data_IF_608026250323
#
_entry.id   IF_608026250323
#
_cell.length_a   1.000
_cell.length_b   1.000
_cell.length_c   1.000
_cell.angle_alpha   90.00
_cell.angle_beta   90.00
_cell.angle_gamma   90.00
#
_symmetry.space_group_name_H-M   'P 1'
#
loop_
_entity.id
_entity.type
_entity.pdbx_description
1 polymer ?
#
# COMPACT_ATOMS: atom_id res chain seq x y z
N UNK A 1 7.04 10.44 11.22
CA UNK A 1 6.13 11.87 10.37
C UNK A 1 6.32 11.05 8.74
N UNK A 2 5.57 10.42 8.22
CA UNK A 2 5.11 9.37 6.93
C UNK A 2 3.47 9.96 7.32
N UNK A 3 2.90 10.58 5.68
CA UNK A 3 1.56 11.13 5.78
C UNK A 3 0.69 11.70 7.43
N UNK A 4 0.71 13.21 7.70
CA UNK A 4 0.16 13.95 7.85
C UNK A 4 0.94 15.18 7.81
N UNK A 5 0.43 16.02 7.02
CA UNK A 5 0.61 17.58 6.18
C UNK A 5 1.15 17.45 4.71
N UNK A 6 0.23 17.60 3.90
CA UNK A 6 0.90 18.39 2.47
C UNK A 6 -0.41 18.66 1.89
N UNK A 7 -0.90 19.92 2.10
CA UNK A 7 -1.82 20.80 1.40
C UNK A 7 -2.98 19.90 0.94
N UNK A 8 -4.40 21.02 1.20
CA UNK A 8 -5.41 21.73 0.23
C UNK A 8 -5.75 21.28 -1.03
N UNK A 9 -6.53 21.28 -1.30
CA UNK A 9 -7.27 21.01 -2.55
C UNK A 9 -7.44 22.46 -3.21
N UNK A 10 -7.06 22.39 -4.79
CA UNK A 10 -7.62 23.05 -5.60
C UNK A 10 -7.71 22.01 -6.82
N UNK A 11 -9.23 21.61 -6.66
CA UNK A 11 -10.50 21.90 -7.93
C UNK A 11 -11.62 21.54 -7.71
N UNK A 12 -12.23 22.36 -7.25
CA UNK A 12 -14.11 22.29 -7.93
C UNK A 12 -13.99 23.61 -8.59
N UNK A 13 -14.79 23.40 -9.75
CA UNK A 13 -14.99 24.39 -10.95
C UNK A 13 -14.65 24.00 -12.30
N UNK A 14 -15.51 23.84 -13.48
CA UNK A 14 -15.27 23.49 -14.85
C UNK A 14 -14.67 24.46 -15.91
N UNK A 15 -14.45 24.08 -16.89
CA UNK A 15 -14.38 24.80 -18.23
C UNK A 15 -13.04 25.63 -18.48
N UNK A 16 -12.28 25.29 -19.36
CA UNK A 16 -12.96 25.97 -21.08
C UNK A 16 -11.91 25.18 -22.23
N UNK A 17 -12.49 24.94 -23.29
CA UNK A 17 -12.00 24.04 -24.39
C UNK A 17 -11.27 24.90 -24.99
N UNK A 18 -10.07 24.54 -25.74
CA UNK A 18 -9.72 25.03 -27.27
C UNK A 18 -8.56 24.68 -27.91
N UNK A 19 -8.70 23.49 -29.35
CA UNK A 19 -7.94 22.76 -29.69
C UNK A 19 -6.45 24.03 -30.25
N UNK A 20 -5.65 23.33 -30.76
CA UNK A 20 -4.85 23.53 -32.05
C UNK A 20 -4.22 21.87 -32.54
N UNK A 21 -4.12 21.95 -33.53
CA UNK A 21 -3.71 20.45 -34.86
C UNK A 21 -2.17 19.96 -34.47
N UNK A 22 -1.92 18.74 -34.63
CA UNK A 22 -1.07 18.22 -35.74
C UNK A 22 0.27 18.66 -36.23
N UNK A 23 0.90 17.32 -36.69
CA UNK A 23 2.02 16.97 -37.60
C UNK A 23 3.02 16.66 -36.98
N UNK A 24 4.34 15.92 -37.10
CA UNK A 24 4.21 14.49 -38.07
C UNK A 24 5.26 13.36 -38.05
N UNK A 25 5.77 12.36 -38.50
CA UNK A 25 6.22 11.27 -38.36
C UNK A 25 7.81 11.10 -38.77
N UNK A 26 8.49 10.71 -37.84
CA UNK A 26 9.69 9.79 -38.46
C UNK A 26 10.23 8.76 -37.79
N UNK A 27 10.04 7.65 -39.02
CA UNK A 27 10.88 6.02 -38.47
C UNK A 27 12.18 5.75 -38.55
N UNK A 28 12.58 5.51 -38.30
CA UNK A 28 14.11 4.55 -38.03
C UNK A 28 14.20 3.15 -37.31
N UNK A 29 14.01 2.02 -37.15
CA UNK A 29 14.55 1.11 -37.80
C UNK A 29 15.91 0.74 -36.94
N UNK A 30 15.51 -0.63 -36.07
CA UNK A 30 16.47 -2.00 -36.43
C UNK A 30 17.74 -2.16 -35.63
N UNK A 31 17.88 -2.42 -34.56
CA UNK A 31 18.29 -3.91 -34.46
C UNK A 31 19.28 -4.29 -32.86
N UNK A 32 18.50 -5.19 -32.45
CA UNK A 32 19.47 -6.32 -31.34
C UNK A 32 20.48 -6.12 -30.63
N UNK A 33 20.48 -6.21 -29.42
CA UNK A 33 20.89 -7.02 -28.46
C UNK A 33 20.61 -7.30 -27.57
N UNK A 34 20.33 -8.96 -27.45
CA UNK A 34 19.90 -9.90 -26.66
C UNK A 34 20.82 -10.00 -25.53
N UNK A 35 20.51 -9.10 -24.17
CA UNK A 35 21.31 -9.47 -23.50
C UNK A 35 20.10 -10.02 -22.21
N UNK A 36 20.07 -10.68 -21.75
CA UNK A 36 19.99 -11.90 -20.90
C UNK A 36 20.20 -11.39 -19.64
N UNK A 37 19.46 -10.34 -19.14
CA UNK A 37 19.67 -9.45 -17.85
C UNK A 37 18.98 -10.47 -16.58
N UNK A 38 20.07 -11.70 -16.48
CA UNK A 38 19.84 -12.31 -15.08
C UNK A 38 19.43 -10.88 -14.16
N UNK A 39 18.31 -11.03 -13.66
CA UNK A 39 17.72 -10.45 -12.28
C UNK A 39 19.00 -10.71 -11.72
N UNK A 40 19.39 -9.37 -10.58
CA UNK A 40 20.46 -9.70 -9.79
C UNK A 40 19.52 -10.48 -8.42
N UNK A 41 19.43 -11.84 -8.28
CA UNK A 41 19.43 -12.73 -7.39
C UNK A 41 20.07 -12.46 -6.30
N UNK A 42 19.40 -11.58 -5.11
CA UNK A 42 19.66 -11.24 -3.82
C UNK A 42 21.31 -10.30 -3.27
N UNK A 43 20.85 -9.23 -3.00
CA UNK A 43 21.93 -8.54 -2.53
C UNK A 43 22.19 -8.72 -1.22
N UNK A 44 21.45 -10.05 -1.05
CA UNK A 44 22.13 -10.81 0.13
C UNK A 44 22.82 -11.53 0.32
N UNK A 45 23.11 -12.32 -1.04
CA UNK A 45 24.43 -13.12 -0.76
C UNK A 45 25.54 -12.62 -1.55
N UNK A 46 26.94 -12.17 -0.60
CA UNK A 46 27.87 -12.26 -1.05
C UNK A 46 28.98 -11.64 -0.59
N UNK A 47 29.37 -12.24 1.06
CA UNK A 47 30.70 -12.20 1.59
C UNK A 47 30.39 -12.66 3.21
N UNK A 48 31.03 -13.84 3.19
CA UNK A 48 31.90 -14.53 4.64
C UNK A 48 31.41 -14.25 5.27
N UNK A 49 31.01 -13.67 5.77
CA UNK A 49 30.32 -13.49 7.06
C UNK A 49 28.37 -13.16 6.88
N UNK A 50 27.80 -14.27 7.89
CA UNK A 50 26.34 -14.22 8.41
C UNK A 50 25.97 -12.63 9.08
N UNK A 51 25.84 -11.68 7.67
CA UNK A 51 25.33 -10.66 7.66
C UNK A 51 23.98 -10.91 7.76
N UNK A 52 23.24 -11.19 9.05
CA UNK A 52 21.57 -11.43 9.53
C UNK A 52 20.89 -10.36 7.98
N UNK A 53 20.04 -10.87 6.86
CA UNK A 53 19.75 -9.85 6.22
C UNK A 53 18.13 -9.46 7.57
N UNK A 54 18.10 -8.15 7.53
CA UNK A 54 17.07 -7.54 8.38
C UNK A 54 15.91 -8.68 7.80
N UNK A 55 15.30 -8.56 8.43
CA UNK A 55 13.28 -9.53 8.58
C UNK A 55 12.75 -8.02 7.54
N UNK A 56 12.88 -6.78 7.58
CA UNK A 56 12.20 -6.03 7.31
C UNK A 56 12.50 -5.98 5.50
N UNK A 57 13.47 -5.76 5.39
CA UNK A 57 13.98 -5.87 3.83
C UNK A 57 13.73 -7.29 3.50
N UNK A 58 13.91 -8.22 4.08
CA UNK A 58 13.91 -9.86 3.79
C UNK A 58 12.30 -10.50 3.37
N UNK A 59 11.12 -9.75 4.12
CA UNK A 59 10.03 -9.92 4.04
C UNK A 59 9.67 -9.14 2.78
N UNK A 60 9.92 -7.87 2.48
CA UNK A 60 9.98 -7.04 1.07
C UNK A 60 10.11 -7.90 -0.33
N UNK A 61 11.47 -8.23 -0.25
CA UNK A 61 12.24 -8.78 -0.97
C UNK A 61 11.84 -9.86 -1.62
N UNK A 62 11.40 -11.17 -1.02
CA UNK A 62 10.60 -12.04 -1.05
C UNK A 62 9.12 -12.03 -1.57
N UNK A 63 8.71 -10.40 -1.71
CA UNK A 63 7.35 -10.27 -2.30
C UNK A 63 7.08 -9.12 -3.64
N UNK A 64 8.33 -9.17 -3.75
CA UNK A 64 8.46 -8.11 -5.26
C UNK A 64 7.80 -8.81 -6.00
N UNK A 65 8.10 -9.89 -6.47
CA UNK A 65 7.02 -10.78 -7.40
C UNK A 65 5.08 -10.15 -7.48
N UNK A 66 5.12 -10.33 -6.01
CA UNK A 66 3.42 -9.80 -6.24
C UNK A 66 3.46 -8.47 -6.31
N UNK A 67 4.33 -7.41 -5.91
CA UNK A 67 4.29 -5.92 -5.93
C UNK A 67 4.37 -5.84 -7.63
N UNK A 68 4.75 -6.57 -7.95
CA UNK A 68 5.02 -6.48 -9.82
C UNK A 68 3.77 -6.64 -10.62
N UNK A 69 3.15 -7.87 -10.20
CA UNK A 69 1.96 -8.14 -10.38
C UNK A 69 0.54 -7.28 -10.10
N UNK A 70 0.98 -6.45 -8.84
CA UNK A 70 -0.25 -5.41 -8.42
C UNK A 70 0.10 -3.91 -9.37
N UNK A 71 1.14 -3.65 -9.94
CA UNK A 71 1.79 -2.38 -10.66
C UNK A 71 1.37 -2.88 -12.12
N UNK A 72 0.79 -4.17 -12.40
CA UNK A 72 1.08 -4.65 -13.66
C UNK A 72 -0.43 -5.10 -13.81
N UNK A 73 -1.42 -4.72 -12.91
CA UNK A 73 -2.68 -4.97 -13.29
C UNK A 73 -3.79 -3.91 -13.92
N UNK A 74 -4.84 -4.69 -14.28
CA UNK A 74 -5.20 -3.60 -15.21
C UNK A 74 -5.66 -2.57 -14.67
N UNK A 75 -6.09 -2.38 -12.87
CA UNK A 75 -6.49 -1.31 -12.75
C UNK A 75 -5.51 -0.15 -12.71
N UNK A 76 -3.85 -0.45 -12.00
CA UNK A 76 -3.24 0.52 -12.08
C UNK A 76 -2.47 0.97 -13.69
N UNK A 77 -2.50 0.17 -14.10
CA UNK A 77 -2.24 0.49 -15.37
C UNK A 77 -2.96 1.61 -16.45
N UNK A 78 -4.07 0.89 -16.57
CA UNK A 78 -5.36 2.11 -16.82
C UNK A 78 -5.49 3.64 -16.02
N UNK A 79 -4.80 3.24 -14.70
CA UNK A 79 -5.07 4.70 -13.86
C UNK A 79 -3.69 5.45 -14.33
N UNK A 80 -2.40 4.70 -14.32
CA UNK A 80 -1.17 5.43 -14.89
C UNK A 80 -1.39 6.10 -16.00
N UNK A 81 -2.13 5.70 -17.13
CA UNK A 81 -2.39 6.05 -18.07
C UNK A 81 -3.45 7.01 -18.63
N UNK A 82 -4.26 7.33 -17.11
CA UNK A 82 -5.42 8.34 -17.45
C UNK A 82 -6.56 8.02 -17.91
N UNK A 83 -6.37 6.44 -18.35
CA UNK A 83 -7.64 5.98 -18.61
C UNK A 83 -8.67 5.32 -18.03
N UNK A 84 -8.53 5.01 -17.05
CA UNK A 84 -9.33 4.20 -16.03
C UNK A 84 -10.99 5.37 -16.23
N UNK A 85 -11.97 4.09 -16.15
CA UNK A 85 -13.10 4.91 -16.37
C UNK A 85 -13.50 5.27 -14.31
N UNK A 86 -14.30 6.77 -14.14
CA UNK A 86 -14.00 7.13 -12.89
C UNK A 86 -14.83 6.58 -11.72
N UNK A 87 -15.95 5.46 -12.43
CA UNK A 87 -16.71 4.83 -11.47
C UNK A 87 -15.91 3.53 -10.87
N UNK A 88 -14.99 3.19 -11.50
CA UNK A 88 -14.01 2.00 -11.01
C UNK A 88 -13.36 2.78 -10.16
N UNK A 89 -12.14 3.96 -10.29
CA UNK A 89 -12.20 4.85 -8.84
C UNK A 89 -12.91 4.94 -8.31
N UNK A 90 -13.85 5.56 -7.92
CA UNK A 90 -15.05 5.93 -7.33
C UNK A 90 -14.85 4.80 -6.29
N UNK A 91 -15.60 3.10 -7.28
CA UNK A 91 -15.69 2.14 -6.24
C UNK A 91 -14.42 1.80 -5.25
N UNK A 92 -13.40 1.90 -6.42
CA UNK A 92 -12.05 1.26 -5.63
C UNK A 92 -11.75 2.19 -4.12
N UNK A 93 -12.18 3.55 -4.54
CA UNK A 93 -12.05 4.64 -2.91
C UNK A 93 -12.75 4.03 -1.92
N UNK A 94 -14.47 3.30 -2.09
CA UNK A 94 -15.42 3.25 -1.41
C UNK A 94 -14.81 2.01 -0.71
N UNK A 95 -14.19 1.17 -1.08
CA UNK A 95 -13.96 -0.10 -0.83
C UNK A 95 -12.72 0.22 -0.14
N UNK A 96 -12.19 1.22 -0.27
CA UNK A 96 -10.34 0.90 0.62
C UNK A 96 -11.20 2.25 1.88
N UNK A 97 -12.24 3.10 1.40
CA UNK A 97 -12.50 3.42 2.83
C UNK A 97 -13.18 2.18 3.85
N UNK A 98 -13.88 1.92 3.32
CA UNK A 98 -14.45 0.25 4.44
C UNK A 98 -13.01 -0.12 4.83
N UNK A 99 -12.18 -0.42 4.34
CA UNK A 99 -10.91 -1.15 5.38
C UNK A 99 -9.94 0.22 6.00
N UNK A 100 -10.01 1.28 5.53
CA UNK A 100 -9.76 2.31 6.62
C UNK A 100 -10.40 2.42 8.06
N UNK A 101 -11.92 2.30 7.53
CA UNK A 101 -12.50 2.38 9.40
C UNK A 101 -12.54 0.60 9.95
N UNK A 102 -12.39 -0.71 9.05
CA UNK A 102 -12.10 -1.85 9.79
C UNK A 102 -10.67 -1.88 10.73
N UNK A 103 -9.55 -1.29 9.61
CA UNK A 103 -8.41 -0.97 10.79
C UNK A 103 -8.34 0.08 11.67
N UNK A 104 -8.91 1.11 11.45
CA UNK A 104 -9.10 1.88 12.56
C UNK A 104 -9.82 1.30 13.92
N UNK A 105 -10.60 0.41 13.78
CA UNK A 105 -11.52 -0.37 14.63
C UNK A 105 -10.60 -1.23 15.18
N UNK A 106 -9.63 -2.23 14.93
CA UNK A 106 -8.88 -2.82 15.58
C UNK A 106 -7.34 -2.26 16.00
N UNK A 107 -6.99 -1.01 15.14
CA UNK A 107 -5.92 -0.20 16.02
C UNK A 107 -6.36 0.18 17.27
N UNK A 108 -7.97 0.89 17.59
CA UNK A 108 -8.41 0.88 18.80
C UNK A 108 -8.39 0.08 20.04
N UNK A 109 -8.83 -1.15 19.64
CA UNK A 109 -8.70 -2.21 20.12
C UNK A 109 -7.13 -2.44 20.74
N UNK A 110 -6.17 -2.76 19.18
CA UNK A 110 -5.09 -3.02 20.03
C UNK A 110 -4.12 -1.93 20.61
N UNK A 111 -4.33 -0.36 20.71
CA UNK A 111 -4.66 0.38 21.22
C UNK A 111 -4.08 0.08 22.35
N UNK A 112 -5.43 -0.05 23.02
CA UNK A 112 -5.88 -0.66 24.48
C UNK A 112 -5.43 -1.37 25.01
N UNK A 113 -5.58 -2.90 23.99
CA UNK A 113 -5.13 -4.00 24.60
C UNK A 113 -3.62 -4.37 24.94
N UNK A 114 -2.99 -3.52 24.53
CA UNK A 114 -1.51 -3.79 24.17
C UNK A 114 -0.65 -3.04 25.37
N UNK A 115 -0.56 -3.92 26.46
CA UNK A 115 -0.24 -2.58 27.49
C UNK A 115 1.40 -2.87 27.80
N UNK A 116 2.33 -3.42 27.24
CA UNK A 116 3.57 -3.97 27.60
C UNK A 116 4.31 -4.95 26.04
N UNK A 117 5.32 -4.99 25.29
CA UNK A 117 6.22 -3.89 25.76
C UNK A 117 5.89 -2.46 25.14
N UNK A 118 6.61 -1.69 25.73
CA UNK A 118 5.76 -0.30 25.39
C UNK A 118 6.00 0.52 24.25
N UNK A 119 6.60 0.06 23.54
CA UNK A 119 7.13 0.63 22.31
C UNK A 119 5.95 -0.27 21.20
N UNK A 120 5.51 -1.51 21.57
CA UNK A 120 4.61 -2.03 20.40
C UNK A 120 3.55 -1.22 21.17
N UNK A 121 3.36 -0.33 22.60
CA UNK A 121 1.58 0.06 23.09
C UNK A 121 1.51 0.96 22.34
N UNK A 122 3.22 2.20 22.04
CA UNK A 122 3.52 3.05 21.54
C UNK A 122 2.84 3.02 20.11
N UNK A 123 3.67 2.11 19.21
CA UNK A 123 3.07 1.76 18.10
C UNK A 123 1.50 1.87 17.82
N UNK A 124 0.89 1.03 18.57
CA UNK A 124 -0.26 0.84 18.12
C UNK A 124 -1.43 2.41 18.50
N UNK A 125 -0.66 3.07 19.67
CA UNK A 125 -1.17 4.48 19.91
C UNK A 125 -1.20 5.17 18.68
N UNK A 126 0.06 5.30 18.45
CA UNK A 126 0.61 6.09 17.42
C UNK A 126 0.00 6.09 16.09
N UNK A 127 -0.36 4.85 15.75
CA UNK A 127 -1.28 4.12 14.44
C UNK A 127 -2.40 4.15 14.46
N UNK A 128 -3.19 4.10 15.77
CA UNK A 128 -4.57 4.66 15.66
C UNK A 128 -4.51 5.81 15.82
N UNK A 129 -4.27 6.47 16.50
CA UNK A 129 -4.03 8.27 16.22
C UNK A 129 -4.42 8.71 14.39
N UNK A 130 -3.23 8.00 14.12
CA UNK A 130 -2.81 8.53 12.54
C UNK A 130 -4.28 7.66 11.71
N UNK A 131 -4.45 6.43 11.77
CA UNK A 131 -5.77 6.06 10.56
C UNK A 131 -6.74 6.93 11.39
N UNK A 132 -7.03 7.04 12.83
CA UNK A 132 -8.38 7.84 12.69
C UNK A 132 -8.05 9.07 12.16
N UNK A 133 -7.21 10.09 12.13
CA UNK A 133 -7.14 11.13 11.61
C UNK A 133 -7.62 11.33 9.90
N UNK A 134 -6.57 9.98 9.54
CA UNK A 134 -6.62 9.91 7.64
C UNK A 134 -8.36 9.64 7.76
N UNK A 135 -8.69 8.25 8.48
CA UNK A 135 -9.91 8.04 8.19
C UNK A 135 -11.21 9.63 8.39
N UNK A 136 -11.20 9.91 9.07
CA UNK A 136 -12.07 11.22 9.21
C UNK A 136 -11.64 12.11 8.36
N UNK A 137 -10.57 12.36 7.74
CA UNK A 137 -9.82 13.04 6.22
C UNK A 137 -10.64 12.73 5.23
N UNK A 138 -10.38 11.47 5.05
CA UNK A 138 -11.28 10.63 3.64
C UNK A 138 -12.67 10.90 3.78
N UNK A 139 -13.09 10.20 5.02
CA UNK A 139 -14.95 10.65 5.17
C UNK A 139 -15.44 11.78 4.69
N UNK A 140 -14.33 12.97 5.75
CA UNK A 140 -14.85 14.33 5.14
C UNK A 140 -14.60 14.96 3.36
N UNK A 141 -13.82 14.34 2.68
CA UNK A 141 -13.65 14.67 1.22
C UNK A 141 -14.60 13.68 0.82
N UNK A 142 -15.08 12.92 0.92
CA UNK A 142 -16.29 11.78 0.28
C UNK A 142 -17.50 12.46 0.80
N UNK A 143 -17.83 13.77 1.89
CA UNK A 143 -19.22 13.62 2.61
C UNK A 143 -19.52 12.09 3.20
N UNK A 144 -18.96 11.78 3.95
CA UNK A 144 -19.12 9.99 4.08
C UNK A 144 -19.71 10.38 5.85
N UNK A 145 -20.51 9.92 6.79
CA UNK A 145 -20.63 9.76 7.83
C UNK A 145 -20.10 8.45 8.71
N UNK A 146 -20.30 7.35 8.07
CA UNK A 146 -19.70 6.32 8.30
C UNK A 146 -19.66 5.40 7.43
N UNK A 147 -18.75 4.51 7.47
CA UNK A 147 -19.20 2.56 6.28
C UNK A 147 -20.26 2.09 6.23
N UNK A 148 -21.20 2.40 7.08
CA UNK A 148 -22.47 1.68 6.81
C UNK A 148 -23.49 1.60 5.69
N UNK A 149 -23.10 2.34 5.17
CA UNK A 149 -23.27 2.48 3.20
C UNK A 149 -22.47 2.09 2.41
N UNK A 150 -21.36 1.12 3.09
CA UNK A 150 -20.89 0.81 1.79
C UNK A 150 -20.64 -0.57 2.01
N UNK A 151 -21.10 -1.21 0.72
CA UNK A 151 -21.34 -2.98 0.82
C UNK A 151 -19.83 -3.41 0.63
N UNK A 152 -18.78 -4.17 1.56
CA UNK A 152 -18.11 -4.52 1.33
C UNK A 152 -17.75 -5.74 0.09
N UNK A 153 -16.87 -5.29 -0.71
CA UNK A 153 -16.70 -6.57 -1.88
C UNK A 153 -16.37 -7.76 -1.24
N UNK A 154 -15.84 -9.08 -2.14
CA UNK A 154 -14.99 -10.42 -1.30
C UNK A 154 -14.12 -9.74 -1.35
N UNK A 155 -13.11 -9.13 -2.10
CA UNK A 155 -11.86 -8.85 -1.89
C UNK A 155 -11.36 -8.25 -0.71
N UNK A 156 -12.02 -6.95 -0.68
CA UNK A 156 -11.56 -5.77 1.31
C UNK A 156 -11.99 -6.99 2.51
N UNK A 157 -13.40 -7.51 1.93
CA UNK A 157 -14.03 -8.11 3.48
C UNK A 157 -12.89 -9.46 3.73
N UNK A 158 -12.51 -10.37 2.41
CA UNK A 158 -11.32 -11.24 3.05
C UNK A 158 -9.96 -10.50 3.66
N UNK A 159 -9.75 -9.47 3.40
CA UNK A 159 -8.86 -9.12 3.92
C UNK A 159 -8.66 -8.32 4.96
N UNK A 160 -9.98 -7.70 5.68
CA UNK A 160 -9.62 -7.31 6.84
C UNK A 160 -10.07 -8.34 7.22
N UNK A 161 -10.44 -9.30 7.05
CA UNK A 161 -11.03 -10.75 8.57
C UNK A 161 -9.78 -11.44 8.66
N UNK A 162 -8.57 -11.25 7.25
CA UNK A 162 -7.28 -11.85 7.77
C UNK A 162 -6.76 -11.03 8.92
N UNK A 163 -6.47 -9.47 8.07
CA UNK A 163 -6.21 -9.18 9.81
C UNK A 163 -6.82 -9.30 11.23
N UNK A 164 -8.17 -9.00 11.01
CA UNK A 164 -9.28 -9.74 12.52
C UNK A 164 -8.24 -10.82 13.04
N UNK A 165 -8.31 -11.62 12.02
CA UNK A 165 -7.78 -13.66 12.43
C UNK A 165 -6.07 -13.27 13.37
N UNK A 166 -5.07 -12.49 12.02
CA UNK A 166 -3.63 -12.26 12.76
C UNK A 166 -4.28 -11.56 14.43
N UNK A 167 -5.18 -10.51 14.45
CA UNK A 167 -4.92 -9.59 15.71
C UNK A 167 -5.33 -10.45 16.66
N UNK A 168 -6.23 -11.47 16.52
CA UNK A 168 -6.82 -11.76 17.61
C UNK A 168 -6.00 -13.58 17.98
N UNK A 169 -5.41 -14.14 17.29
CA UNK A 169 -4.83 -15.40 17.20
C UNK A 169 -3.40 -15.50 17.47
N UNK A 170 -2.68 -14.17 17.19
CA UNK A 170 -1.12 -14.08 17.38
C UNK A 170 -0.75 -13.03 18.18
N UNK A 171 0.21 -12.96 18.51
CA UNK A 171 1.13 -12.12 19.09
C UNK A 171 1.21 -10.66 18.74
N UNK A 172 0.88 -9.81 19.34
CA UNK A 172 0.86 -8.17 18.66
C UNK A 172 1.87 -7.96 17.77
N UNK A 173 3.24 -8.61 17.74
CA UNK A 173 3.87 -7.93 16.70
C UNK A 173 3.56 -8.69 15.41
N UNK A 174 3.32 -9.57 15.00
CA UNK A 174 2.64 -10.34 14.08
C UNK A 174 1.82 -9.72 13.48
N UNK A 175 0.50 -8.81 13.87
CA UNK A 175 0.02 -7.36 13.69
C UNK A 175 0.37 -6.16 13.08
N UNK A 176 1.61 -6.07 13.60
CA UNK A 176 2.97 -5.09 13.05
C UNK A 176 3.27 -5.78 11.87
N UNK A 177 3.44 -6.90 11.98
CA UNK A 177 3.78 -7.82 10.29
C UNK A 177 2.94 -7.78 9.23
N UNK A 178 1.61 -7.97 9.63
CA UNK A 178 0.48 -8.17 8.84
C UNK A 178 0.13 -6.34 8.16
N UNK A 179 0.46 -5.38 8.60
CA UNK A 179 0.05 -4.48 8.64
C UNK A 179 1.12 -3.35 7.32
N UNK A 180 2.58 -4.36 7.39
CA UNK A 180 3.17 -3.67 6.48
C UNK A 180 3.52 -3.42 5.05
N UNK A 181 2.84 -4.65 4.73
CA UNK A 181 2.53 -4.63 2.96
C UNK A 181 1.68 -3.66 2.45
N UNK A 182 0.43 -3.06 3.19
CA UNK A 182 -0.06 -2.20 2.63
C UNK A 182 1.18 -0.60 3.05
N UNK A 183 1.70 -0.45 3.82
CA UNK A 183 2.52 0.59 4.15
C UNK A 183 3.86 0.79 2.89
N UNK A 184 4.18 -0.62 3.00
CA UNK A 184 5.26 -0.65 1.83
C UNK A 184 4.60 -0.84 0.72
N UNK A 185 3.56 -1.46 -0.52
CA UNK A 185 3.29 -1.50 -1.31
C UNK A 185 2.81 -0.27 -1.84
N UNK A 186 2.14 0.63 -1.36
CA UNK A 186 1.63 1.69 -2.08
C UNK A 186 2.38 3.01 -2.07
N UNK A 187 3.50 3.20 -1.10
CA UNK A 187 4.64 3.95 -1.38
C UNK A 187 5.45 3.39 -2.09
N UNK A 188 6.00 1.80 -2.80
CA UNK A 188 6.35 1.55 -3.88
C UNK A 188 5.59 1.79 -5.22
N UNK A 189 4.17 1.69 -5.22
CA UNK A 189 3.44 1.79 -6.20
C UNK A 189 3.81 3.49 -6.35
N UNK A 190 3.68 4.44 -5.98
CA UNK A 190 4.09 5.59 -5.74
C UNK A 190 4.98 6.43 -6.55
N UNK A 191 5.51 5.75 -6.27
CA UNK A 191 7.39 5.82 -6.44
C UNK A 191 7.38 5.04 -7.78
N UNK A 192 7.22 4.21 -8.49
CA UNK A 192 6.75 3.52 -9.81
C UNK A 192 6.34 3.91 -10.63
N UNK A 193 4.45 4.58 -10.31
CA UNK A 193 3.69 5.06 -11.03
C UNK A 193 4.11 6.64 -12.20
N UNK A 194 4.13 6.09 -13.67
CA UNK A 194 4.61 7.20 -14.79
C UNK A 194 3.32 7.99 -14.69
N UNK A 195 3.23 8.64 -13.82
CA UNK A 195 2.24 10.16 -14.49
C UNK A 195 2.73 11.10 -14.04
N UNK A 196 2.14 12.38 -14.40
CA UNK A 196 2.96 13.94 -13.98
C UNK A 196 1.22 14.17 -13.36
N UNK A 197 1.12 15.03 -13.32
CA UNK A 197 0.55 16.33 -12.54
C UNK A 197 -1.23 16.86 -13.57
N UNK A 198 -0.84 16.40 -14.65
CA UNK A 198 -2.13 16.22 -15.75
C UNK A 198 -2.63 15.11 -15.79
N UNK A 199 -2.21 14.25 -15.09
CA UNK A 199 -3.09 12.74 -14.59
C UNK A 199 -4.24 13.04 -13.91
N UNK A 200 -5.30 12.65 -14.26
CA UNK A 200 -6.58 13.16 -13.13
C UNK A 200 -6.30 12.30 -11.77
N UNK A 201 -6.07 10.77 -11.77
CA UNK A 201 -5.24 10.16 -10.82
C UNK A 201 -4.32 10.88 -10.20
N UNK A 202 -3.68 11.99 -10.42
CA UNK A 202 -2.12 12.18 -9.89
C UNK A 202 -2.03 12.31 -8.27
N UNK A 203 -3.16 12.70 -7.55
CA UNK A 203 -3.11 12.56 -6.41
C UNK A 203 -3.04 11.68 -5.29
N UNK A 204 -3.61 10.15 -6.05
CA UNK A 204 -3.16 8.58 -5.83
C UNK A 204 -1.60 8.53 -5.70
N UNK A 205 -1.21 8.97 -6.59
CA UNK A 205 0.85 8.70 -6.04
C UNK A 205 1.00 10.05 -5.22
N UNK A 206 0.17 11.20 -5.23
CA UNK A 206 1.09 12.58 -4.66
C UNK A 206 1.31 12.04 -2.81
N UNK A 207 0.05 11.24 -2.67
CA UNK A 207 -0.74 11.00 -1.67
C UNK A 207 0.10 9.83 -0.53
N UNK A 208 0.60 8.93 -1.48
CA UNK A 208 1.12 7.80 -1.18
C UNK A 208 2.91 7.24 -1.20
N UNK A 209 3.51 8.45 -0.96
CA UNK A 209 4.94 8.89 -0.71
C UNK A 209 5.23 8.84 0.10
N UNK A 210 6.18 8.35 0.98
CA UNK A 210 6.17 7.65 2.18
C UNK A 210 7.62 7.12 2.88
N UNK A 211 7.57 7.09 4.21
CA UNK A 211 8.70 6.12 4.84
C UNK A 211 8.30 5.30 5.82
N UNK A 212 8.04 4.01 5.39
CA UNK A 212 6.96 3.06 6.81
C UNK A 212 7.95 2.57 7.38
N UNK A 213 9.86 2.65 6.75
CA UNK A 213 10.61 2.16 7.28
C UNK A 213 10.98 2.58 8.99
N UNK A 214 10.77 4.19 9.22
CA UNK A 214 11.17 4.85 10.31
C UNK A 214 9.81 4.14 11.19
N UNK A 215 8.87 3.31 11.35
CA UNK A 215 7.79 2.44 11.76
C UNK A 215 8.14 1.57 12.11
N UNK A 216 8.59 0.77 10.96
CA UNK A 216 8.39 -0.62 11.22
C UNK A 216 9.72 -1.80 11.34
N UNK A 217 10.57 -0.80 10.63
CA UNK A 217 12.07 -1.62 11.19
C UNK A 217 12.40 -1.34 11.88
N UNK A 218 12.57 -0.61 12.83
CA UNK A 218 13.00 -0.18 14.61
C UNK A 218 12.39 -1.43 14.99
N UNK A 219 10.94 -1.98 15.17
CA UNK A 219 10.57 -3.33 15.84
C UNK A 219 11.35 -4.69 15.65
N UNK A 220 10.88 -4.64 14.06
CA UNK A 220 11.08 -6.07 13.80
C UNK A 220 12.53 -6.15 13.94
N UNK A 221 13.61 -5.15 13.68
CA UNK A 221 15.24 -5.52 14.26
C UNK A 221 14.84 -5.42 15.63
N UNK A 222 14.30 -5.28 16.22
CA UNK A 222 14.27 -5.42 18.06
C UNK A 222 13.71 -6.70 18.37
N UNK A 223 12.84 -7.20 17.78
CA UNK A 223 11.90 -8.29 17.48
C UNK A 223 12.20 -9.94 17.13
N UNK A 224 13.60 -9.43 16.01
CA UNK A 224 13.76 -10.60 15.44
C UNK A 224 14.16 -11.77 15.48
N UNK A 225 14.54 -11.68 17.43
CA UNK A 225 15.34 -12.83 17.67
C UNK A 225 14.21 -13.90 18.37
N UNK A 226 12.79 -12.90 18.91
CA UNK A 226 11.73 -13.26 18.97
C UNK A 226 10.80 -13.66 18.36
N UNK A 227 10.85 -13.67 16.70
CA UNK A 227 9.62 -13.65 16.22
C UNK A 227 10.39 -14.91 15.52
N UNK A 228 8.98 -15.86 15.06
CA UNK A 228 9.27 -16.94 13.95
C UNK A 228 9.09 -16.50 12.30
N UNK A 229 10.35 -16.44 12.10
CA UNK A 229 10.19 -15.92 11.01
C UNK A 229 9.43 -16.59 9.43
N UNK A 230 9.22 -18.26 9.93
CA UNK A 230 8.21 -18.31 8.75
C UNK A 230 6.80 -18.02 8.94
N UNK A 231 6.12 -17.92 10.28
CA UNK A 231 4.81 -17.64 10.41
C UNK A 231 5.68 -15.82 10.21
N UNK A 232 6.05 -14.83 10.09
CA UNK A 232 6.02 -13.80 9.94
C UNK A 232 6.19 -13.60 8.15
N UNK A 233 6.98 -14.31 7.31
CA UNK A 233 7.08 -14.47 5.96
C UNK A 233 5.40 -15.11 5.32
N UNK A 234 4.70 -15.97 5.97
CA UNK A 234 3.59 -16.34 5.75
C UNK A 234 2.05 -15.45 6.06
N UNK A 235 2.62 -14.45 7.22
CA UNK A 235 1.50 -12.97 7.60
C UNK A 235 1.78 -12.35 6.50
N UNK A 236 3.11 -11.94 6.11
CA UNK A 236 3.26 -11.11 5.07
C UNK A 236 3.36 -11.33 4.02
N UNK A 237 3.39 -12.63 3.20
CA UNK A 237 2.44 -13.15 2.09
C UNK A 237 1.47 -12.89 1.85
N UNK A 238 0.78 -13.57 2.79
CA UNK A 238 -1.11 -13.29 2.84
C UNK A 238 -1.75 -12.38 2.62
N UNK A 239 -0.71 -10.83 3.25
CA UNK A 239 -1.15 -9.44 3.43
C UNK A 239 -0.94 -9.04 2.12
N UNK A 240 0.29 -9.48 1.25
CA UNK A 240 0.39 -9.07 0.28
C UNK A 240 -0.27 -9.36 -0.89
N UNK A 241 -0.78 -10.75 -1.48
CA UNK A 241 -1.91 -11.49 -1.82
C UNK A 241 -3.66 -11.60 -1.82
N UNK A 242 -3.48 -10.29 -0.81
CA UNK A 242 -4.81 -9.82 -0.25
C UNK A 242 -4.72 -8.13 -0.85
N UNK A 243 -4.02 -7.58 -0.99
CA UNK A 243 -3.30 -6.17 -1.81
C UNK A 243 -3.41 -6.02 -2.74
N UNK A 244 -2.89 -7.41 -3.51
CA UNK A 244 -3.34 -8.20 -5.50
C UNK A 244 -4.47 -8.04 -5.40
N UNK A 245 -5.31 -8.80 -4.92
CA UNK A 245 -6.63 -9.42 -5.43
C UNK A 245 -7.52 -8.32 -5.13
N UNK A 246 -7.14 -6.96 -4.08
CA UNK A 246 -7.75 -6.06 -3.62
C UNK A 246 -7.69 -5.45 -5.24
N UNK A 247 -6.47 -4.45 -5.63
CA UNK A 247 -6.50 -4.02 -7.01
C UNK A 247 -6.83 -4.66 -8.12
N UNK A 248 -6.58 -6.22 -8.05
CA UNK A 248 -7.07 -6.41 -9.61
C UNK A 248 -9.07 -6.90 -9.32
N UNK A 249 -9.31 -6.78 -8.30
CA UNK A 249 -10.88 -6.89 -8.48
C UNK A 249 -11.35 -5.35 -8.62
N UNK A 250 -10.71 -4.01 -8.46
CA UNK A 250 -11.23 -2.88 -8.99
C UNK A 250 -11.54 -2.84 -10.35
N UNK A 251 -10.72 -3.33 -11.10
CA UNK A 251 -10.88 -4.05 -12.56
C UNK A 251 -10.53 -5.15 -13.17
N UNK A 252 -11.82 -5.81 -13.23
CA UNK A 252 -11.78 -7.20 -13.54
C UNK A 252 -11.30 -7.09 -14.79
#
# INVERSE_FOLDING_TARGET
MSLCHTIYSRSCVSENLNSVRMQSLVIFSLCIWYVCASVPQNLCYLKGNQQACNLYEDLWQKNLDVAGDVLNSKFIQTMQSGSLPAHYYITFTLQDIYYLEEVTKMLKTMSTKVKKPEDLKKFFQDRYKSYSDYTAHVLGICSLTEKSIIKPQAAIKNYTDAYRNVMNKQDPIYFVIAMLPCSRLWTHLADKLQMDDRNAYYEFKADNTGHPEKHFKPLLDKYQSTINVTLAHAIFRSNMKHEKAFFQSALP
#
